data_IF_544810451182
#
_entry.id   IF_544810451182
#
_cell.length_a   1.000
_cell.length_b   1.000
_cell.length_c   1.000
_cell.angle_alpha   90.00
_cell.angle_beta   90.00
_cell.angle_gamma   90.00
#
_symmetry.space_group_name_H-M   'P 1'
#
loop_
_entity.id
_entity.type
_entity.pdbx_description
1 polymer ?
#
# COMPACT_ATOMS: atom_id res chain seq x y z
N UNK A 1 -9.88 -9.84 -7.19
CA UNK A 1 -9.59 -8.64 -6.12
C UNK A 1 -9.50 -7.30 -6.91
N UNK A 2 -10.44 -6.45 -6.22
CA UNK A 2 -10.51 -4.92 -6.79
C UNK A 2 -9.93 -4.65 -5.62
N UNK A 3 -10.39 -2.88 -5.43
CA UNK A 3 -9.36 -2.46 -4.26
C UNK A 3 -10.43 -2.24 -3.23
N UNK A 4 -12.15 -2.48 -3.72
CA UNK A 4 -12.81 -2.45 -2.62
C UNK A 4 -12.63 -3.96 -1.59
N UNK A 5 -12.70 -5.18 -2.74
CA UNK A 5 -12.23 -6.55 -1.80
C UNK A 5 -11.16 -6.58 -1.08
N UNK A 6 -10.05 -5.65 -1.89
CA UNK A 6 -9.00 -5.63 -0.46
C UNK A 6 -9.21 -4.77 0.79
N UNK A 7 -10.08 -3.71 0.73
CA UNK A 7 -10.06 -2.82 1.54
C UNK A 7 -11.50 -3.49 2.64
N UNK A 8 -12.33 -4.73 2.28
CA UNK A 8 -12.71 -5.31 3.00
C UNK A 8 -12.10 -6.32 4.19
N UNK A 9 -11.45 -6.76 3.74
CA UNK A 9 -10.64 -7.34 4.64
C UNK A 9 -10.48 -7.35 6.05
N UNK A 10 -10.96 -8.09 6.23
CA UNK A 10 -10.71 -7.41 8.25
C UNK A 10 -9.62 -7.70 9.23
N UNK A 11 -9.52 -8.72 8.73
CA UNK A 11 -8.05 -9.10 9.46
C UNK A 11 -6.86 -9.28 8.53
N UNK A 12 -6.20 -8.54 9.29
CA UNK A 12 -4.42 -8.38 8.21
C UNK A 12 -3.76 -9.60 8.15
N UNK A 13 -3.92 -10.63 9.22
CA UNK A 13 -3.21 -12.37 8.66
C UNK A 13 -4.17 -12.11 7.61
N UNK A 14 -5.07 -12.35 6.86
CA UNK A 14 -5.34 -12.89 5.65
C UNK A 14 -4.58 -12.09 4.44
N UNK A 15 -4.43 -10.75 4.69
CA UNK A 15 -3.25 -10.20 3.85
C UNK A 15 -1.54 -10.46 4.13
N UNK A 16 -1.04 -10.87 4.72
CA UNK A 16 0.13 -11.30 5.39
C UNK A 16 0.56 -13.00 4.80
N UNK A 17 -0.74 -13.54 4.41
CA UNK A 17 -0.85 -14.81 3.97
C UNK A 17 -0.04 -14.59 2.12
N UNK A 18 -0.72 -13.46 2.26
CA UNK A 18 0.44 -13.45 0.88
C UNK A 18 1.73 -12.77 0.29
N UNK A 19 2.52 -12.78 1.60
CA UNK A 19 3.96 -13.06 1.72
C UNK A 19 4.06 -11.21 1.38
N UNK A 20 3.66 -10.69 1.23
CA UNK A 20 3.74 -8.87 -0.01
C UNK A 20 3.06 -8.03 1.02
N UNK A 21 4.09 -6.95 1.20
CA UNK A 21 4.01 -5.38 2.00
C UNK A 21 2.76 -4.99 0.97
N UNK A 22 2.92 -4.94 -0.16
CA UNK A 22 1.74 -4.32 -1.05
C UNK A 22 0.35 -4.06 -0.57
N UNK A 23 -0.12 -5.55 -0.47
CA UNK A 23 -1.50 -5.47 0.16
C UNK A 23 -1.73 -4.96 1.27
N UNK A 24 -1.09 -4.76 1.94
CA UNK A 24 -1.01 -4.19 3.16
C UNK A 24 -1.81 -2.69 3.10
N UNK A 25 -0.32 -2.27 2.99
CA UNK A 25 0.00 -0.85 2.36
C UNK A 25 -1.47 -0.29 1.54
N UNK A 26 -1.57 -1.06 0.26
CA UNK A 26 -3.11 -0.75 -0.57
C UNK A 26 -4.23 -0.67 0.14
N UNK A 27 -4.26 -1.74 1.08
CA UNK A 27 -5.53 -1.98 1.86
C UNK A 27 -5.74 -0.54 3.16
N UNK A 28 -4.45 -0.11 3.30
CA UNK A 28 -4.58 0.55 4.57
C UNK A 28 -4.84 2.38 3.87
N UNK A 29 -4.37 2.75 2.68
CA UNK A 29 -4.83 3.31 1.58
C UNK A 29 -6.29 3.66 1.37
N UNK A 30 -6.81 2.66 0.75
CA UNK A 30 -8.27 2.23 0.59
C UNK A 30 -9.11 2.58 1.91
N UNK A 31 -8.88 2.25 3.15
CA UNK A 31 -9.84 2.16 4.37
C UNK A 31 -9.06 3.62 4.80
N UNK A 32 -8.07 4.30 4.65
CA UNK A 32 -8.49 5.37 5.13
C UNK A 32 -8.50 6.61 3.84
N UNK A 33 -9.16 5.96 2.84
CA UNK A 33 -9.85 6.69 1.57
C UNK A 33 -8.82 8.04 0.94
N UNK A 34 -7.43 7.07 1.08
CA UNK A 34 -6.40 8.04 0.35
C UNK A 34 -5.98 7.36 -0.95
N UNK A 35 -6.21 6.81 -1.48
CA UNK A 35 -6.50 5.64 -2.77
C UNK A 35 -6.80 7.00 -4.35
N UNK A 36 -7.50 7.49 -3.96
CA UNK A 36 -7.88 8.32 -5.24
C UNK A 36 -6.62 9.80 -5.04
N UNK A 37 -6.02 10.37 -3.88
CA UNK A 37 -5.48 11.41 -3.87
C UNK A 37 -4.20 10.86 -4.29
N UNK A 38 -3.13 9.72 -3.95
CA UNK A 38 -2.67 8.86 -4.14
C UNK A 38 -2.01 8.56 -5.16
N UNK A 39 -3.17 7.51 -5.99
CA UNK A 39 -3.06 6.50 -6.65
C UNK A 39 -3.70 6.99 -8.11
N UNK A 40 -4.67 8.16 -8.20
CA UNK A 40 -5.30 8.30 -9.08
C UNK A 40 -5.09 7.23 -10.00
N UNK A 41 -6.24 6.83 -10.79
CA UNK A 41 -6.37 6.04 -12.43
C UNK A 41 -5.44 5.08 -12.23
N UNK A 42 -5.04 4.44 -11.14
CA UNK A 42 -3.80 2.90 -11.14
C UNK A 42 -4.76 1.74 -10.82
N UNK A 43 -4.66 1.01 -11.81
CA UNK A 43 -5.41 -0.49 -11.40
C UNK A 43 -4.75 -0.89 -10.15
N UNK A 44 -5.56 -1.76 -9.89
CA UNK A 44 -5.06 -2.61 -8.48
C UNK A 44 -4.06 -3.56 -8.76
N UNK A 45 -3.89 -4.08 -9.60
CA UNK A 45 -2.20 -4.95 -10.39
C UNK A 45 -1.14 -4.39 -10.17
N UNK A 46 -1.63 -3.02 -10.53
CA UNK A 46 0.09 -2.19 -11.60
C UNK A 46 0.22 -1.52 -10.13
N UNK A 47 -0.76 -1.15 -9.28
CA UNK A 47 -0.19 -0.71 -8.15
C UNK A 47 0.40 -1.01 -7.14
N UNK A 48 -0.21 -2.89 -6.90
CA UNK A 48 0.59 -4.13 -6.22
C UNK A 48 1.97 -3.90 -6.34
N UNK A 49 2.11 -3.76 -7.69
CA UNK A 49 3.28 -4.13 -8.34
C UNK A 49 4.28 -2.61 -7.94
N UNK A 50 4.03 -1.75 -8.39
CA UNK A 50 4.80 -0.28 -7.84
C UNK A 50 4.91 -0.59 -6.86
N UNK A 51 4.03 -0.83 -5.80
CA UNK A 51 4.62 -0.34 -4.12
C UNK A 51 5.53 -1.49 -3.75
N UNK A 52 4.98 -3.02 -4.01
CA UNK A 52 6.42 -4.35 -4.42
C UNK A 52 7.87 -4.00 -4.59
N UNK A 53 7.76 -3.32 -5.67
CA UNK A 53 8.98 -2.66 -6.09
C UNK A 53 9.65 -1.48 -5.02
N UNK A 54 8.88 -0.77 -5.00
CA UNK A 54 9.34 0.80 -3.97
C UNK A 54 9.74 0.03 -2.49
N UNK A 55 8.89 -1.16 -2.06
CA UNK A 55 8.97 -0.88 -0.82
C UNK A 55 10.30 -2.01 -0.75
N UNK A 56 10.49 -2.72 -1.89
CA UNK A 56 11.81 -3.72 -1.62
C UNK A 56 13.03 -2.72 -1.90
N UNK A 57 13.23 -1.60 -2.51
CA UNK A 57 13.93 -0.68 -2.40
C UNK A 57 13.95 0.19 -1.07
N UNK A 58 13.14 0.76 -0.60
CA UNK A 58 12.94 1.23 0.63
C UNK A 58 13.28 0.46 1.64
N UNK A 59 13.71 1.10 3.24
CA UNK A 59 13.76 0.02 4.04
C UNK A 59 12.30 0.07 4.48
N UNK A 60 12.11 -1.29 4.58
CA UNK A 60 10.61 -1.70 5.12
C UNK A 60 10.36 -1.15 6.83
N UNK A 61 9.78 -0.15 7.31
CA UNK A 61 10.49 -0.14 8.82
C UNK A 61 9.69 -0.68 9.73
N UNK A 62 9.86 -1.52 10.62
CA UNK A 62 8.90 -2.68 11.74
C UNK A 62 7.22 -2.00 12.07
N UNK A 63 7.57 -0.53 12.41
CA UNK A 63 6.54 0.16 12.83
C UNK A 63 5.27 0.68 11.41
N UNK A 64 5.84 0.00 10.47
CA UNK A 64 4.59 -0.05 9.26
C UNK A 64 4.16 -1.37 9.34
N UNK A 65 5.01 -2.25 9.34
CA UNK A 65 4.53 -3.54 9.64
C UNK A 65 3.76 -3.62 10.71
N UNK A 66 3.30 -3.07 11.79
CA UNK A 66 2.65 -2.62 12.71
C UNK A 66 1.30 -1.76 12.88
N UNK A 67 1.64 -0.91 11.85
CA UNK A 67 0.65 0.61 11.96
C UNK A 67 -0.45 0.09 11.05
N UNK A 68 0.46 -0.06 9.69
CA UNK A 68 -0.78 -0.33 8.22
C UNK A 68 -1.45 -1.30 8.29
N UNK A 69 -1.38 -2.56 9.05
CA UNK A 69 -2.28 -3.50 9.15
C UNK A 69 -3.68 -2.77 9.86
N UNK A 70 -3.33 -2.43 10.77
CA UNK A 70 -4.84 -1.73 11.63
C UNK A 70 -5.62 -0.95 10.84
N UNK A 71 -5.45 -0.17 9.95
CA UNK A 71 -5.98 0.09 8.79
C UNK A 71 -7.02 1.55 9.42
N UNK A 72 -6.22 2.21 10.69
CA UNK A 72 -6.39 3.62 10.82
C UNK A 72 -5.22 4.48 10.31
N UNK A 73 -5.70 5.83 9.86
CA UNK A 73 -4.64 6.75 9.56
C UNK A 73 -3.63 6.84 10.50
N UNK A 74 -2.79 7.23 9.87
CA UNK A 74 -1.18 7.23 10.66
C UNK A 74 -0.17 7.83 9.98
N UNK A 75 0.35 9.33 10.67
CA UNK A 75 1.18 10.04 10.11
C UNK A 75 2.46 9.17 10.32
N UNK A 76 2.87 8.13 10.82
CA UNK A 76 4.04 7.16 10.35
C UNK A 76 4.00 6.21 8.82
N UNK A 77 2.72 6.24 8.67
CA UNK A 77 2.29 5.36 7.62
C UNK A 77 2.21 6.07 6.42
N UNK A 78 1.72 7.18 6.60
CA UNK A 78 1.50 8.23 5.69
C UNK A 78 3.08 8.93 5.22
N UNK A 79 4.10 9.23 6.01
CA UNK A 79 5.72 9.70 5.64
C UNK A 79 6.42 8.77 4.91
N UNK A 80 5.71 7.05 5.48
CA UNK A 80 6.70 6.18 4.65
C UNK A 80 5.72 5.67 3.16
N UNK A 81 4.48 6.37 2.85
CA UNK A 81 3.79 6.28 1.52
C UNK A 81 4.70 6.98 0.95
N UNK A 82 4.83 8.39 1.68
CA UNK A 82 5.45 9.60 0.84
C UNK A 82 6.45 9.57 0.71
N UNK A 83 7.60 9.20 1.38
CA UNK A 83 8.89 8.44 0.93
C UNK A 83 9.28 7.42 -0.03
N UNK A 84 7.99 6.55 -0.61
CA UNK A 84 8.06 5.96 -1.55
C UNK A 84 7.27 6.16 -2.42
N UNK A 85 6.73 7.47 -2.30
CA UNK A 85 6.15 8.14 -3.79
C UNK A 85 6.96 8.19 -4.84
N UNK A 86 7.52 8.36 -5.21
CA UNK A 86 8.60 9.05 -6.10
C UNK A 86 8.77 7.39 -7.04
N UNK A 87 9.46 6.28 -6.62
CA UNK A 87 9.24 5.81 -7.03
C UNK A 87 8.07 4.39 -6.95
N UNK A 88 7.38 4.91 -6.65
CA UNK A 88 5.71 3.68 -6.99
C UNK A 88 5.31 4.57 -8.17
N UNK A 89 5.48 6.22 -8.28
CA UNK A 89 4.85 6.92 -9.48
C UNK A 89 5.69 6.59 -11.38
N UNK A 90 7.11 6.04 -10.08
CA UNK A 90 8.00 6.27 -11.96
C UNK A 90 7.65 4.78 -12.68
N UNK A 91 7.10 3.23 -11.42
CA UNK A 91 6.80 2.57 -11.91
C UNK A 91 5.45 2.28 -12.34
N UNK A 92 5.03 3.05 -12.30
CA UNK A 92 3.37 3.18 -12.78
C UNK A 92 3.42 3.77 -14.14
N UNK A 93 4.21 4.54 -14.25
CA UNK A 93 4.69 4.77 -15.50
C UNK A 93 4.89 4.42 -16.63
N UNK A 94 5.83 3.28 -16.25
CA UNK A 94 6.63 2.26 -17.20
C UNK A 94 6.16 1.46 -17.70
N UNK A 95 5.18 1.25 -18.03
CA UNK A 95 4.00 0.31 -18.69
C UNK A 95 2.59 1.26 -19.77
#
# INVERSE_FOLDING_TARGET
MSFEELGAIKDPMDLGSTGFVAPILVRYVVRTDQLQARYAGASLPTLLRAINVAAAHAHFPPEIGQLAPRAVRSAIVDRYLDGIAAMVRENLNAH
#
